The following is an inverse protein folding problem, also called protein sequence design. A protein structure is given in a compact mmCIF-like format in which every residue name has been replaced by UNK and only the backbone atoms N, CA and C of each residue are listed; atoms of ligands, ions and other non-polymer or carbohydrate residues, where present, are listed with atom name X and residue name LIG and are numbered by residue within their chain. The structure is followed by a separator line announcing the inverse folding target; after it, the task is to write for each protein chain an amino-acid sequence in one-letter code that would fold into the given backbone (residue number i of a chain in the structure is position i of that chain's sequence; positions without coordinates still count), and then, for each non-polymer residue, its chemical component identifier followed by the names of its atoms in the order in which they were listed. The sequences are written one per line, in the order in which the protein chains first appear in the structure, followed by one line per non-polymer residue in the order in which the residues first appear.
data_IF_497771484376
#
_entry.id   IF_497771484376
#
_cell.length_a   1.000
_cell.length_b   1.000
_cell.length_c   1.000
_cell.angle_alpha   90.00
_cell.angle_beta   90.00
_cell.angle_gamma   90.00
#
_symmetry.space_group_name_H-M   'P 1'
#
loop_
_entity.id
_entity.type
_entity.pdbx_description
1 polymer ?
#
# COMPACT_ATOMS: atom_id res chain seq x y z
N UNK A 1 0.95 -1.94 1.66
CA UNK A 1 1.07 -0.81 2.85
C UNK A 1 0.06 -1.38 3.82
N UNK A 2 0.15 -0.71 5.05
CA UNK A 2 -0.63 -1.41 5.96
C UNK A 2 -1.18 0.48 6.67
N UNK A 3 -2.55 -0.05 6.68
CA UNK A 3 -3.38 1.11 7.45
C UNK A 3 -4.16 0.59 8.70
N UNK A 4 -3.42 1.21 9.99
CA UNK A 4 -4.03 1.23 11.28
C UNK A 4 -5.29 1.49 11.33
N UNK A 5 -6.49 1.37 12.25
CA UNK A 5 -7.50 1.80 12.35
C UNK A 5 -7.84 3.25 13.46
N UNK A 6 -6.25 3.35 13.70
CA UNK A 6 -6.08 4.72 14.31
C UNK A 6 -4.97 5.59 13.95
N UNK A 7 -5.12 6.21 12.99
CA UNK A 7 -4.36 6.89 12.50
C UNK A 7 -4.23 8.27 13.51
N UNK A 8 -3.35 8.60 14.35
CA UNK A 8 -3.50 9.37 15.10
C UNK A 8 -2.68 10.40 14.41
N UNK A 9 -3.26 11.95 14.90
CA UNK A 9 -2.50 12.88 15.22
C UNK A 9 -1.11 13.09 15.58
N UNK A 10 -0.14 12.92 14.98
CA UNK A 10 1.11 12.94 15.84
C UNK A 10 1.21 14.45 16.03
N UNK A 11 0.74 15.46 15.85
CA UNK A 11 0.55 16.55 16.44
C UNK A 11 -0.82 17.34 16.95
N UNK A 12 -0.90 17.87 17.91
CA UNK A 12 -2.14 18.39 18.82
C UNK A 12 -1.61 19.94 18.87
N UNK A 13 -2.58 21.08 18.57
CA UNK A 13 -2.25 22.42 19.15
C UNK A 13 -2.77 22.45 20.15
N UNK A 14 -1.92 22.73 21.34
CA UNK A 14 -1.97 23.45 22.74
C UNK A 14 -1.81 24.68 22.96
N UNK A 15 -2.48 25.72 23.66
CA UNK A 15 -1.70 26.51 24.21
C UNK A 15 -0.54 27.00 24.75
N UNK A 16 0.39 27.49 24.52
CA UNK A 16 2.11 27.70 25.10
C UNK A 16 2.33 26.99 26.49
N UNK A 17 2.52 26.36 27.08
CA UNK A 17 2.76 25.95 28.39
C UNK A 17 1.87 24.32 28.55
N UNK A 18 0.80 24.06 27.71
CA UNK A 18 0.13 23.39 28.10
C UNK A 18 0.59 21.77 27.25
N UNK A 19 0.81 20.78 27.87
CA UNK A 19 0.95 19.31 27.34
C UNK A 19 -0.84 18.50 26.99
N UNK A 20 -0.93 18.20 25.61
CA UNK A 20 -1.89 17.48 25.30
C UNK A 20 -1.34 15.75 25.15
N UNK A 21 -2.40 15.78 26.25
CA UNK A 21 -2.52 13.88 26.89
C UNK A 21 -3.55 13.24 26.11
N UNK A 22 -3.45 12.29 25.57
CA UNK A 22 -4.01 11.36 24.66
C UNK A 22 -4.06 10.18 24.96
N UNK A 23 -5.51 9.17 25.46
CA UNK A 23 -5.00 7.92 26.14
C UNK A 23 -5.47 7.24 24.89
N UNK A 24 -4.26 6.39 24.50
CA UNK A 24 -4.01 5.36 23.48
C UNK A 24 -4.50 4.07 24.01
N UNK A 25 -5.60 3.24 23.65
CA UNK A 25 -6.19 2.43 23.91
C UNK A 25 -4.93 0.88 23.41
N UNK A 26 -4.55 0.39 24.61
CA UNK A 26 -3.19 -0.38 24.13
C UNK A 26 -3.65 -1.48 23.37
N UNK A 27 -4.84 -1.95 23.05
CA UNK A 27 -5.48 -2.67 22.42
C UNK A 27 -5.06 -2.61 20.89
N UNK A 28 -4.40 -3.80 20.26
CA UNK A 28 -4.07 -4.40 18.93
C UNK A 28 -4.99 -4.31 17.92
N UNK A 29 -5.67 -2.74 17.15
CA UNK A 29 -6.68 -3.35 16.33
C UNK A 29 -6.19 -3.79 15.31
N UNK A 30 -7.85 -4.35 14.18
CA UNK A 30 -7.37 -5.12 13.26
C UNK A 30 -6.80 -4.04 11.80
N UNK A 31 -5.72 -4.64 11.52
CA UNK A 31 -4.76 -4.00 10.17
C UNK A 31 -5.35 -4.27 9.10
N UNK A 32 -5.77 -2.91 8.56
CA UNK A 32 -5.90 -3.26 6.96
C UNK A 32 -4.93 -3.21 6.19
N UNK A 33 -4.25 -3.88 5.36
CA UNK A 33 -3.34 -3.87 4.55
C UNK A 33 -3.53 -4.11 2.93
N UNK A 34 -2.73 -2.98 2.34
CA UNK A 34 -3.22 -2.75 0.73
C UNK A 34 -2.36 -3.20 -0.23
N UNK A 35 -2.11 -3.87 -1.03
CA UNK A 35 -1.12 -4.46 -2.27
C UNK A 35 -2.15 -3.54 -3.37
N UNK A 36 -1.05 -2.73 -4.18
CA UNK A 36 -1.46 -2.49 -5.60
C UNK A 36 -0.04 -1.98 -6.62
N UNK A 37 -0.53 -2.32 -7.44
CA UNK A 37 0.80 -1.20 -8.84
C UNK A 37 0.27 0.05 -8.96
N UNK A 38 1.29 0.88 -9.50
CA UNK A 38 1.04 2.01 -10.01
C UNK A 38 1.86 1.68 -11.51
N UNK A 39 0.68 2.92 -12.68
CA UNK A 39 1.31 2.64 -13.77
C UNK A 39 0.79 4.39 -14.06
N UNK A 40 1.46 5.31 -14.59
CA UNK A 40 1.35 6.86 -15.01
C UNK A 40 0.57 7.46 -13.93
N UNK A 41 1.30 7.33 -12.34
CA UNK A 41 0.13 7.77 -10.95
C UNK A 41 -1.00 7.25 -10.62
N UNK A 42 -1.71 6.25 -11.58
CA UNK A 42 -2.85 5.19 -11.15
C UNK A 42 -2.26 4.12 -10.63
N UNK A 43 -2.92 3.89 -9.58
CA UNK A 43 -3.23 2.59 -8.58
C UNK A 43 -3.84 1.61 -9.73
N UNK A 44 -3.21 0.59 -9.63
CA UNK A 44 -3.99 -0.75 -10.97
C UNK A 44 -3.52 -2.14 -9.73
N UNK A 45 -4.45 -2.88 -9.99
CA UNK A 45 -4.70 -3.80 -8.90
C UNK A 45 -4.63 -3.91 -7.95
N UNK A 46 -5.54 -2.86 -7.19
CA UNK A 46 -5.67 -2.79 -5.72
C UNK A 46 -6.14 -4.04 -5.41
N UNK A 47 -5.29 -4.42 -3.94
CA UNK A 47 -5.99 -5.45 -3.30
C UNK A 47 -6.08 -5.42 -1.69
N UNK A 48 -7.12 -5.64 -1.10
CA UNK A 48 -7.49 -4.83 0.48
C UNK A 48 -7.23 -6.40 1.12
N UNK A 49 -6.45 -6.62 2.16
CA UNK A 49 -6.35 -7.78 2.69
C UNK A 49 -6.05 -7.34 4.49
N UNK A 50 -6.68 -8.52 5.43
CA UNK A 50 -6.32 -8.36 6.81
C UNK A 50 -5.32 -9.08 7.52
N UNK A 51 -4.98 -9.93 7.19
CA UNK A 51 -4.06 -11.17 7.20
C UNK A 51 -2.39 -11.08 6.60
N UNK A 52 -1.68 -11.30 7.18
CA UNK A 52 -0.24 -10.88 6.62
C UNK A 52 0.05 -11.27 5.00
N UNK A 53 1.02 -10.77 4.50
CA UNK A 53 1.13 -10.93 2.95
C UNK A 53 2.64 -12.49 2.97
N UNK A 54 1.84 -13.40 2.52
CA UNK A 54 2.89 -14.66 2.39
C UNK A 54 3.60 -14.43 1.13
N UNK A 55 4.31 -15.20 0.79
CA UNK A 55 5.17 -15.42 -0.66
C UNK A 55 3.95 -15.32 -1.38
N UNK A 56 3.48 -17.00 -1.13
CA UNK A 56 2.32 -17.66 -2.16
C UNK A 56 1.01 -16.15 -2.58
N UNK A 57 1.10 -16.00 -1.64
CA UNK A 57 0.15 -14.98 -1.62
C UNK A 57 0.07 -13.92 -2.69
N UNK A 58 1.81 -13.16 -2.58
CA UNK A 58 1.79 -12.15 -3.14
C UNK A 58 2.30 -12.66 -4.54
N UNK A 59 2.51 -13.46 -5.01
CA UNK A 59 3.15 -13.98 -6.45
C UNK A 59 1.26 -14.59 -7.27
N UNK A 60 0.87 -15.22 -6.11
CA UNK A 60 -0.68 -15.18 -6.72
C UNK A 60 -1.32 -13.78 -7.21
N UNK A 61 -1.52 -13.12 -6.62
CA UNK A 61 -2.11 -11.97 -6.88
C UNK A 61 -0.99 -11.00 -7.66
N UNK A 62 0.22 -11.02 -8.04
CA UNK A 62 0.88 -10.92 -8.99
C UNK A 62 0.66 -11.40 -10.45
N UNK A 63 0.78 -12.51 -10.44
CA UNK A 63 -0.05 -13.79 -11.56
C UNK A 63 -1.17 -12.68 -11.89
N UNK A 64 -2.35 -12.62 -11.27
CA UNK A 64 -3.51 -13.25 -11.78
C UNK A 64 -3.69 -11.71 -11.56
N UNK A 65 -3.99 -10.51 -10.67
CA UNK A 65 -4.28 -9.31 -11.25
C UNK A 65 -3.44 -8.21 -11.52
N UNK A 66 -2.15 -7.73 -11.14
CA UNK A 66 -1.23 -7.11 -11.19
C UNK A 66 -0.97 -7.31 -12.89
N UNK A 67 -0.48 -8.52 -13.18
CA UNK A 67 0.05 -9.07 -14.69
C UNK A 67 -1.21 -8.59 -15.56
N UNK A 68 -1.93 -8.91 -15.80
CA UNK A 68 -3.30 -9.25 -16.58
C UNK A 68 -3.96 -7.55 -16.49
N UNK A 69 -3.17 -6.44 -15.57
CA UNK A 69 -3.55 -4.78 -15.11
C UNK A 69 -2.72 -4.38 -16.95
N UNK A 70 -1.74 -5.08 -16.87
CA UNK A 70 -0.67 -4.13 -17.60
C UNK A 70 -0.60 -4.80 -19.30
N UNK A 71 -1.09 -4.27 -20.05
CA UNK A 71 -1.80 -4.02 -21.85
C UNK A 71 -0.50 -4.64 -22.38
N UNK A 72 0.62 -3.82 -21.97
CA UNK A 72 1.97 -3.29 -23.00
C UNK A 72 2.77 -3.85 -21.57
N UNK A 73 4.14 -4.23 -22.42
CA UNK A 73 5.51 -4.48 -22.08
C UNK A 73 6.14 -3.09 -20.95
N UNK A 74 6.12 -3.79 -19.51
CA UNK A 74 6.71 -2.76 -18.84
C UNK A 74 7.64 -3.22 -17.69
N UNK A 75 8.72 -1.86 -17.40
CA UNK A 75 9.52 -1.94 -16.58
C UNK A 75 9.05 -2.50 -15.31
N UNK A 76 8.72 -2.81 -14.66
CA UNK A 76 7.97 -3.48 -13.14
C UNK A 76 9.25 -3.10 -12.21
N UNK A 77 9.51 -1.82 -11.50
CA UNK A 77 10.41 -1.60 -10.47
C UNK A 77 9.26 -2.13 -9.05
N UNK A 78 10.39 -2.46 -8.15
CA UNK A 78 9.47 -2.89 -6.71
C UNK A 78 11.14 -2.69 -5.44
N UNK A 79 10.33 -2.71 -4.57
CA UNK A 79 11.34 -2.26 -3.29
C UNK A 79 11.67 -3.78 -2.89
N UNK A 80 12.82 -4.03 -2.22
CA UNK A 80 13.59 -5.02 -2.13
C UNK A 80 13.20 -5.64 -0.57
N UNK A 81 11.63 -5.82 -0.16
CA UNK A 81 11.80 -6.53 0.75
C UNK A 81 11.57 -8.22 0.90
N UNK A 82 12.38 -8.89 1.80
CA UNK A 82 12.52 -9.99 2.13
C UNK A 82 11.80 -11.15 1.67
N UNK A 83 10.24 -10.67 2.04
CA UNK A 83 9.15 -11.71 1.49
C UNK A 83 9.40 -11.60 -0.09
N UNK A 84 9.62 -10.58 -1.08
CA UNK A 84 9.02 -10.81 -2.68
C UNK A 84 10.59 -11.93 -2.75
N UNK A 85 10.14 -13.04 -3.75
CA UNK A 85 10.85 -14.48 -4.37
C UNK A 85 10.68 -13.41 -5.48
N UNK A 86 12.21 -12.74 -5.52
CA UNK A 86 13.10 -11.78 -6.71
C UNK A 86 12.91 -13.07 -8.18
N UNK A 87 13.20 -14.13 -7.72
CA UNK A 87 13.86 -15.09 -9.33
C UNK A 87 12.56 -15.69 -9.88
N UNK A 88 11.84 -15.83 -8.77
CA UNK A 88 10.30 -16.05 -9.03
C UNK A 88 9.53 -14.91 -10.33
N UNK A 89 9.88 -13.81 -9.49
CA UNK A 89 9.04 -13.13 -10.25
C UNK A 89 9.42 -12.16 -11.51
N UNK A 90 10.64 -12.58 -11.49
CA UNK A 90 11.76 -12.24 -13.06
C UNK A 90 11.60 -13.00 -13.85
N UNK A 91 11.73 -14.73 -13.42
CA UNK A 91 10.84 -15.71 -14.61
C UNK A 91 9.63 -15.62 -14.96
N UNK A 92 8.31 -15.10 -13.81
CA UNK A 92 7.43 -14.63 -14.44
C UNK A 92 7.24 -13.40 -15.61
N UNK A 93 7.44 -12.57 -14.72
CA UNK A 93 8.18 -11.07 -15.70
C UNK A 93 8.43 -11.15 -17.54
N UNK A 94 9.50 -12.30 -17.07
CA UNK A 94 10.18 -12.51 -18.47
C UNK A 94 9.05 -13.35 -19.65
N UNK A 95 8.64 -14.33 -18.92
CA UNK A 95 7.16 -14.83 -19.51
C UNK A 95 5.80 -14.15 -19.96
N UNK A 96 5.99 -13.44 -19.34
CA UNK A 96 4.82 -12.32 -19.96
C UNK A 96 5.20 -10.65 -20.65
N UNK A 97 6.38 -10.73 -21.55
CA UNK A 97 6.95 -9.79 -21.60
C UNK A 97 7.97 -8.59 -20.66
N UNK A 98 7.15 -8.40 -19.78
CA UNK A 98 7.81 -7.73 -18.92
C UNK A 98 9.25 -7.36 -18.16
N UNK A 99 9.88 -6.41 -17.74
CA UNK A 99 11.53 -6.90 -17.31
C UNK A 99 10.52 -6.27 -15.51
N UNK A 100 11.51 -7.06 -15.05
CA UNK A 100 11.48 -6.83 -13.38
C UNK A 100 12.60 -6.17 -12.62
N UNK A 101 12.82 -5.22 -12.09
CA UNK A 101 13.72 -4.18 -11.83
C UNK A 101 13.87 -3.87 -10.27
N UNK A 102 14.47 -4.80 -9.54
CA UNK A 102 14.39 -4.73 -8.01
C UNK A 102 15.28 -3.29 -7.31
N UNK A 103 14.64 -2.74 -6.50
CA UNK A 103 15.35 -1.37 -6.07
C UNK A 103 16.66 -1.84 -5.19
N UNK A 104 17.40 -1.21 -4.61
CA UNK A 104 18.37 -1.62 -3.57
C UNK A 104 17.74 -1.73 -2.35
N UNK A 105 18.76 -2.10 -1.33
CA UNK A 105 17.68 -2.40 -0.01
C UNK A 105 17.48 -0.85 0.54
N UNK A 106 16.91 -0.50 1.40
CA UNK A 106 16.66 1.14 1.97
C UNK A 106 16.07 1.97 1.29
N UNK A 107 16.01 1.85 -0.21
CA UNK A 107 15.83 3.03 -0.95
C UNK A 107 14.18 3.48 -1.51
N UNK A 108 13.18 3.61 -0.24
CA UNK A 108 12.13 3.82 -0.61
C UNK A 108 12.10 5.02 -1.35
N UNK A 109 13.23 6.15 -1.21
CA UNK A 109 12.61 7.08 -1.82
C UNK A 109 13.05 7.01 -3.62
N UNK A 110 13.17 5.96 -4.19
CA UNK A 110 13.81 5.38 -5.63
C UNK A 110 12.38 5.14 -6.10
N UNK A 111 11.37 4.87 -5.17
CA UNK A 111 10.11 4.35 -5.29
C UNK A 111 8.89 4.84 -5.55
N UNK A 112 8.29 5.62 -6.90
CA UNK A 112 7.22 6.54 -6.96
C UNK A 112 6.52 6.27 -5.88
N UNK A 113 5.56 5.00 -6.11
CA UNK A 113 4.59 4.54 -5.07
C UNK A 113 3.92 4.69 -3.69
N UNK A 114 5.21 5.05 -3.35
CA UNK A 114 5.16 5.67 -1.70
C UNK A 114 5.02 7.22 -1.74
N UNK A 115 4.63 7.84 -2.51
CA UNK A 115 4.31 9.22 -2.50
C UNK A 115 3.14 8.92 -3.01
N UNK A 116 2.38 8.05 -3.84
CA UNK A 116 0.87 7.68 -3.83
C UNK A 116 0.15 7.32 -2.13
N UNK A 117 1.28 6.31 -2.28
CA UNK A 117 0.85 6.22 -0.38
C UNK A 117 0.29 7.06 0.33
N UNK A 118 1.14 8.14 0.30
CA UNK A 118 1.07 9.50 1.39
C UNK A 118 -0.14 10.04 1.15
N UNK A 119 -0.17 9.81 -0.23
CA UNK A 119 -1.76 10.95 -1.19
C UNK A 119 -2.75 10.28 -0.27
N UNK A 120 -3.03 8.68 -0.43
CA UNK A 120 -4.22 7.86 -0.06
C UNK A 120 -4.34 7.67 1.60
N UNK A 121 -2.93 7.46 2.27
CA UNK A 121 -3.14 7.71 3.53
C UNK A 121 -3.91 8.93 4.02
N UNK A 122 -3.47 9.95 3.91
CA UNK A 122 -4.13 11.43 3.64
C UNK A 122 -6.19 11.38 3.87
N UNK A 123 -6.24 11.03 2.25
CA UNK A 123 -7.56 11.11 2.36
C UNK A 123 -7.95 9.95 2.63
N UNK A 124 -7.98 9.15 3.16
CA UNK A 124 -7.99 7.32 4.32
C UNK A 124 -8.75 8.21 5.06
N UNK A 125 -7.65 8.84 6.38
CA UNK A 125 -7.69 10.05 6.98
C UNK A 125 -9.34 10.94 7.30
N UNK A 126 -8.99 11.80 6.15
CA UNK A 126 -10.10 12.41 6.20
C UNK A 126 -11.42 11.74 5.83
N UNK A 127 -12.00 10.82 5.33
CA UNK A 127 -12.60 10.08 4.95
C UNK A 127 -13.12 9.75 5.93
N UNK A 128 -12.45 8.76 6.66
CA UNK A 128 -12.59 7.79 8.50
C UNK A 128 -13.63 9.33 9.38
N UNK A 129 -13.63 10.41 8.76
CA UNK A 129 -13.99 11.12 9.95
C UNK A 129 -15.59 11.23 9.78
N UNK A 130 -16.18 10.72 8.39
CA UNK A 130 -17.83 10.77 8.14
C UNK A 130 -18.05 9.19 7.72
N UNK A 131 -17.04 8.37 7.58
CA UNK A 131 -17.13 6.60 7.62
C UNK A 131 -16.11 5.86 8.25
N UNK A 132 -17.00 5.61 9.68
CA UNK A 132 -16.04 4.52 10.74
C UNK A 132 -15.57 3.65 10.24
N UNK A 133 -15.38 3.27 8.80
CA UNK A 133 -15.01 2.02 8.15
C UNK A 133 -14.11 1.87 7.31
N UNK A 134 -12.50 1.65 7.43
CA UNK A 134 -11.71 1.70 7.00
C UNK A 134 -11.79 1.22 5.86
N UNK A 135 -11.93 -0.07 5.80
CA UNK A 135 -12.77 -1.14 4.27
C UNK A 135 -13.37 0.04 3.04
N UNK A 136 -14.49 0.46 3.82
CA UNK A 136 -15.56 1.07 3.64
C UNK A 136 -14.70 2.46 2.58
N UNK A 137 -13.85 3.07 3.36
CA UNK A 137 -13.29 4.34 2.53
C UNK A 137 -11.92 4.02 1.63
N UNK A 138 -11.55 2.98 1.82
CA UNK A 138 -10.80 2.42 0.66
C UNK A 138 -11.55 1.41 -0.60
N UNK A 139 -12.52 1.25 -0.37
CA UNK A 139 -13.53 0.93 -1.28
C UNK A 139 -14.04 2.10 -2.39
N UNK A 140 -14.64 3.18 -1.37
CA UNK A 140 -14.75 4.29 -2.03
C UNK A 140 -13.46 5.30 -2.85
N UNK A 141 -12.65 4.71 -2.50
CA UNK A 141 -11.22 5.54 -3.25
C UNK A 141 -10.77 4.91 -4.50
N UNK A 142 -11.22 3.72 -4.07
CA UNK A 142 -10.90 2.66 -5.67
C UNK A 142 -11.81 2.68 -6.25
N UNK A 143 -13.18 3.24 -6.18
CA UNK A 143 -14.46 2.75 -7.37
C UNK A 143 -14.57 4.34 -7.54
N UNK A 144 -14.16 5.45 -7.09
CA UNK A 144 -14.12 6.48 -7.74
C UNK A 144 -12.99 7.03 -8.65
N UNK A 145 -12.61 5.82 -9.29
CA UNK A 145 -12.06 6.01 -10.67
C UNK A 145 -11.97 5.16 -11.67
#
# INVERSE_FOLDING_TARGET
MGIDRYLYRSHARAPRGEKVYEKINGRRFERTSIVAGQVNREFIAPMIYKESMTRDFFVEWFKTQLLPALKTPHVIVMDNASFHPKKILDEICVKDKHFFLPLPPYSPDLNPIEQAWAILKKKVTDLLREVPNIFECLKCFFKTK
#
